data_IF_236410583878
#
_entry.id   IF_236410583878
#
_cell.length_a   1.000
_cell.length_b   1.000
_cell.length_c   1.000
_cell.angle_alpha   90.00
_cell.angle_beta   90.00
_cell.angle_gamma   90.00
#
_symmetry.space_group_name_H-M   'P 1'
#
loop_
_entity.id
_entity.type
_entity.pdbx_description
1 polymer ?
#
# COMPACT_ATOMS: atom_id res chain seq x y z
N UNK A 1 -31.01 -13.94 32.84
CA UNK A 1 -30.55 -13.22 31.52
C UNK A 1 -31.04 -13.22 30.17
N UNK A 2 -31.92 -12.12 29.58
CA UNK A 2 -32.44 -13.08 29.02
C UNK A 2 -32.16 -13.30 27.27
N UNK A 3 -32.69 -14.37 26.55
CA UNK A 3 -31.87 -14.70 24.89
C UNK A 3 -32.34 -13.33 24.13
N UNK A 4 -33.12 -12.36 24.28
CA UNK A 4 -33.70 -11.49 23.65
C UNK A 4 -32.81 -10.42 23.47
N UNK A 5 -32.17 -10.33 24.67
CA UNK A 5 -30.76 -9.07 24.37
C UNK A 5 -29.90 -9.50 23.89
N UNK A 6 -29.62 -10.74 24.06
CA UNK A 6 -28.38 -11.37 22.94
C UNK A 6 -28.36 -11.62 21.22
N UNK A 7 -29.61 -11.68 20.74
CA UNK A 7 -30.43 -11.66 19.65
C UNK A 7 -30.12 -10.14 19.17
N UNK A 8 -30.54 -9.00 20.16
CA UNK A 8 -31.04 -7.75 19.65
C UNK A 8 -29.61 -7.32 19.68
N UNK A 9 -28.23 -7.62 20.51
CA UNK A 9 -27.13 -7.52 20.14
C UNK A 9 -26.58 -7.90 18.55
N UNK A 10 -26.68 -9.13 18.51
CA UNK A 10 -26.08 -9.74 17.41
C UNK A 10 -26.77 -9.12 16.67
N UNK A 11 -28.20 -8.56 16.16
CA UNK A 11 -29.16 -7.92 15.04
C UNK A 11 -28.64 -6.54 14.93
N UNK A 12 -28.04 -5.98 15.84
CA UNK A 12 -27.44 -4.51 15.76
C UNK A 12 -26.07 -4.73 14.82
N UNK A 13 -25.05 -5.77 15.29
CA UNK A 13 -24.13 -6.18 14.90
C UNK A 13 -23.71 -6.47 12.91
N UNK A 14 -25.10 -7.65 13.30
CA UNK A 14 -24.89 -7.83 11.82
C UNK A 14 -25.96 -6.49 10.78
N UNK A 15 -26.59 -6.22 11.56
CA UNK A 15 -27.11 -4.80 10.47
C UNK A 15 -25.48 -3.57 10.46
N UNK A 16 -24.88 -3.49 11.71
CA UNK A 16 -23.61 -2.87 11.24
C UNK A 16 -22.57 -3.13 10.63
N UNK A 17 -22.56 -4.52 10.14
CA UNK A 17 -21.44 -5.35 9.40
C UNK A 17 -22.20 -5.35 8.08
N UNK A 18 -23.47 -5.30 7.71
CA UNK A 18 -24.17 -4.59 6.51
C UNK A 18 -24.07 -3.28 6.06
N UNK A 19 -23.32 -2.52 7.03
CA UNK A 19 -23.23 -0.96 6.20
C UNK A 19 -22.65 -1.03 5.14
N UNK A 20 -22.96 0.18 4.41
CA UNK A 20 -21.81 0.56 2.88
C UNK A 20 -20.78 1.10 3.55
N UNK A 21 -20.89 1.12 5.01
CA UNK A 21 -19.59 1.70 5.92
C UNK A 21 -18.61 0.55 6.07
N UNK A 22 -19.50 -0.67 6.82
CA UNK A 22 -18.51 -1.55 7.15
C UNK A 22 -17.70 -2.22 5.87
N UNK A 23 -18.38 -2.17 4.59
CA UNK A 23 -17.82 -2.51 3.65
C UNK A 23 -16.89 -2.13 3.04
N UNK A 24 -16.78 -0.87 2.62
CA UNK A 24 -15.75 0.34 2.35
C UNK A 24 -14.89 0.06 3.84
N UNK A 25 -14.66 -0.34 5.07
CA UNK A 25 -13.58 -0.39 5.71
C UNK A 25 -12.77 -1.62 5.08
N UNK A 26 -13.58 -2.61 5.52
CA UNK A 26 -13.10 -4.27 4.75
C UNK A 26 -12.85 -4.09 3.33
N UNK A 27 -12.95 -3.40 2.71
CA UNK A 27 -12.54 -3.13 0.96
C UNK A 27 -11.00 -2.30 0.77
N UNK A 28 -11.23 -1.39 2.01
CA UNK A 28 -9.65 -0.65 2.68
C UNK A 28 -8.79 -1.36 3.04
N UNK A 29 -9.03 -2.45 4.40
CA UNK A 29 -8.43 -3.28 5.03
C UNK A 29 -7.95 -4.65 4.34
N UNK A 30 -8.37 -4.72 2.57
CA UNK A 30 -8.05 -6.17 2.39
C UNK A 30 -7.17 -5.14 0.94
N UNK A 31 -7.41 -3.71 0.71
CA UNK A 31 -6.16 -3.15 -0.03
C UNK A 31 -5.23 -2.96 -0.17
N UNK A 32 -5.08 -2.31 1.67
CA UNK A 32 -3.97 -2.59 2.60
C UNK A 32 -3.35 -4.06 2.32
N UNK A 33 -4.24 -5.04 2.97
CA UNK A 33 -3.34 -6.49 3.46
C UNK A 33 -2.74 -6.50 1.90
N UNK A 34 -3.31 -6.51 0.66
CA UNK A 34 -2.74 -6.72 -0.63
C UNK A 34 -1.40 -6.00 -0.83
N UNK A 35 -1.10 -4.80 -0.49
CA UNK A 35 -0.21 -4.22 -0.78
C UNK A 35 1.04 -4.63 0.00
N UNK A 36 0.48 -4.82 1.41
CA UNK A 36 1.52 -5.17 2.49
C UNK A 36 2.11 -6.75 1.45
N UNK A 37 1.23 -7.60 1.24
CA UNK A 37 1.42 -8.92 0.76
C UNK A 37 2.93 -8.98 -0.69
N UNK A 38 2.09 -8.37 -1.38
CA UNK A 38 3.06 -7.77 -2.22
C UNK A 38 4.45 -6.94 -1.90
N UNK A 39 4.67 -6.08 -0.78
CA UNK A 39 5.43 -5.14 -1.37
C UNK A 39 6.62 -6.05 -0.28
N UNK A 40 6.25 -7.29 0.00
CA UNK A 40 7.56 -8.58 0.75
C UNK A 40 7.35 -8.75 2.27
N UNK A 41 6.56 -7.85 2.50
CA UNK A 41 5.92 -8.10 4.21
C UNK A 41 6.06 -9.69 4.78
N UNK A 42 5.65 -10.58 3.71
CA UNK A 42 6.08 -12.24 3.88
C UNK A 42 7.60 -12.29 4.48
N UNK A 43 8.38 -12.19 3.46
CA UNK A 43 9.57 -12.57 3.27
C UNK A 43 10.42 -11.60 4.82
N UNK A 44 9.95 -10.39 4.99
CA UNK A 44 10.04 -9.93 6.14
C UNK A 44 10.00 -10.16 7.39
N UNK A 45 8.51 -10.53 7.53
CA UNK A 45 8.23 -11.66 8.83
C UNK A 45 8.57 -13.16 8.50
N UNK A 46 9.16 -13.56 8.10
CA UNK A 46 9.60 -15.44 7.70
C UNK A 46 11.02 -14.90 7.67
N UNK A 47 12.08 -14.66 7.52
CA UNK A 47 13.20 -14.42 7.45
C UNK A 47 14.04 -14.83 8.85
N UNK A 48 14.95 -15.61 9.01
CA UNK A 48 15.74 -15.80 10.12
C UNK A 48 16.90 -15.08 9.88
N UNK A 49 17.35 -13.80 8.96
CA UNK A 49 18.26 -13.60 8.94
C UNK A 49 17.78 -11.77 8.45
N UNK A 50 17.05 -11.47 9.46
CA UNK A 50 16.43 -10.07 8.78
C UNK A 50 17.56 -9.12 8.78
N UNK A 51 17.24 -8.28 8.01
CA UNK A 51 18.54 -6.98 7.17
C UNK A 51 17.38 -5.89 7.29
N UNK A 52 18.28 -5.02 8.10
CA UNK A 52 16.75 -3.96 8.25
C UNK A 52 16.82 -2.61 7.31
N UNK A 53 18.99 -2.30 6.96
CA UNK A 53 19.09 -1.45 6.19
C UNK A 53 20.78 -2.10 6.26
N UNK A 54 21.24 -1.84 4.58
CA UNK A 54 22.97 -1.96 4.44
C UNK A 54 23.64 -0.53 4.41
N UNK A 55 25.01 -0.40 5.43
CA UNK A 55 25.66 0.98 5.49
C UNK A 55 26.98 0.86 4.83
N UNK A 56 27.34 0.75 3.98
CA UNK A 56 28.34 1.38 2.67
C UNK A 56 29.22 2.18 3.34
N UNK A 57 30.63 1.19 3.34
CA UNK A 57 32.38 2.26 3.33
C UNK A 57 31.77 3.66 3.02
N UNK A 58 32.15 4.70 3.67
CA UNK A 58 32.29 6.32 3.50
C UNK A 58 30.90 6.60 3.91
N UNK A 59 29.92 5.95 5.11
CA UNK A 59 28.79 6.37 4.97
C UNK A 59 27.58 6.48 4.16
N UNK A 60 27.53 6.06 3.06
CA UNK A 60 26.18 5.53 2.17
C UNK A 60 25.50 5.27 3.05
N UNK A 61 24.09 4.64 2.80
CA UNK A 61 22.99 4.10 3.30
C UNK A 61 22.27 3.27 1.72
N UNK A 62 22.18 1.85 1.54
CA UNK A 62 21.71 1.22 0.86
C UNK A 62 20.43 0.74 1.04
N UNK A 63 18.98 0.85 0.67
CA UNK A 63 17.95 0.28 0.99
C UNK A 63 17.79 -1.20 0.15
N UNK A 64 17.55 -0.71 -1.29
CA UNK A 64 17.33 -1.99 -2.12
C UNK A 64 18.96 -3.03 -2.00
N UNK A 65 18.72 -4.44 -1.51
CA UNK A 65 19.81 -5.13 -1.82
C UNK A 65 20.06 -5.78 -2.92
N UNK A 66 21.45 -5.75 -3.65
CA UNK A 66 21.87 -6.21 -4.76
C UNK A 66 21.02 -8.00 -5.15
N UNK A 67 21.24 -8.62 -4.36
CA UNK A 67 20.25 -10.11 -4.56
C UNK A 67 18.72 -9.53 -4.40
N UNK A 68 18.65 -10.68 -5.60
CA UNK A 68 16.63 -10.30 -5.88
C UNK A 68 16.31 -11.11 -4.97
N UNK A 69 17.21 -12.58 -4.08
CA UNK A 69 16.57 -12.86 -3.34
C UNK A 69 16.65 -12.57 -1.83
N UNK A 70 17.04 -11.26 -1.67
CA UNK A 70 17.11 -11.40 -0.23
C UNK A 70 16.23 -9.20 -0.46
N UNK A 71 15.49 -9.12 0.50
CA UNK A 71 15.11 -8.29 0.60
C UNK A 71 15.48 -7.56 2.18
N UNK A 72 15.58 -6.32 2.44
CA UNK A 72 15.85 -5.76 3.88
C UNK A 72 14.28 -4.73 3.98
N UNK A 73 13.87 -4.57 5.22
CA UNK A 73 12.96 -4.18 6.44
C UNK A 73 12.92 -2.70 5.44
N UNK A 74 13.85 -2.02 4.89
CA UNK A 74 13.34 -0.76 5.08
C UNK A 74 12.78 -0.82 2.85
N UNK A 75 13.42 -1.89 2.44
CA UNK A 75 13.09 -2.01 0.75
C UNK A 75 11.70 -2.29 0.51
N UNK A 76 11.25 -3.17 1.88
CA UNK A 76 10.02 -3.84 2.07
C UNK A 76 8.82 -2.40 1.90
N UNK A 77 9.40 -1.25 3.31
CA UNK A 77 8.68 -0.32 3.79
C UNK A 77 8.33 0.85 2.52
N UNK A 78 9.39 0.56 1.48
CA UNK A 78 9.64 1.42 0.29
C UNK A 78 8.62 1.21 -0.38
N UNK A 79 9.49 -0.40 -0.74
CA UNK A 79 7.69 -0.53 -2.06
C UNK A 79 6.12 -0.56 -1.93
N UNK A 80 6.20 -0.84 -0.16
CA UNK A 80 4.59 -0.54 0.14
C UNK A 80 4.34 0.59 0.02
N UNK A 81 5.25 2.00 -0.10
CA UNK A 81 4.74 3.44 -0.05
C UNK A 81 4.52 3.25 -1.35
N UNK A 82 5.17 3.15 -2.00
CA UNK A 82 5.27 3.21 -3.76
C UNK A 82 4.06 2.54 -4.60
N UNK A 83 3.46 1.29 -4.12
CA UNK A 83 2.38 0.28 -3.96
C UNK A 83 0.84 1.33 -3.52
N UNK A 84 1.20 1.95 -2.56
CA UNK A 84 0.29 2.43 -2.27
C UNK A 84 -0.17 3.75 -2.57
N UNK A 85 1.18 4.85 -3.16
CA UNK A 85 0.78 5.96 -3.70
C UNK A 85 0.02 5.46 -5.52
N UNK A 86 0.82 4.00 -5.91
CA UNK A 86 0.31 4.06 -7.15
C UNK A 86 -1.04 3.72 -6.96
N UNK A 87 -1.78 2.54 -6.35
CA UNK A 87 -3.30 2.29 -6.39
C UNK A 87 -3.99 3.47 -5.62
N UNK A 88 -3.41 4.72 -4.72
CA UNK A 88 -3.89 5.94 -4.45
C UNK A 88 -4.88 5.96 -5.46
N UNK A 89 -3.41 6.61 -6.69
CA UNK A 89 -3.55 7.46 -7.39
C UNK A 89 -4.72 6.59 -8.78
N UNK A 90 -4.05 5.34 -8.97
CA UNK A 90 -5.26 4.44 -9.80
C UNK A 90 -6.79 4.99 -9.01
N UNK A 91 -7.06 4.57 -7.53
CA UNK A 91 -8.51 5.10 -7.45
C UNK A 91 -8.69 6.88 -7.66
N UNK A 92 -7.49 7.61 -7.51
CA UNK A 92 -8.03 8.88 -8.14
C UNK A 92 -8.69 9.11 -9.45
N UNK A 93 -8.09 8.02 -9.98
CA UNK A 93 -8.40 8.30 -11.46
C UNK A 93 -9.59 7.76 -11.38
N UNK A 94 -9.73 6.42 -11.47
CA UNK A 94 -10.94 5.87 -11.41
C UNK A 94 -12.08 6.68 -11.17
N UNK A 95 -11.67 7.35 -9.82
CA UNK A 95 -12.94 8.53 -9.38
C UNK A 95 -13.35 9.55 -9.99
N UNK A 96 -12.19 10.46 -10.60
CA UNK A 96 -12.37 11.52 -11.27
C UNK A 96 -13.35 11.17 -12.00
N UNK A 97 -12.77 9.61 -13.02
CA UNK A 97 -13.73 9.38 -14.66
C UNK A 97 -15.07 9.08 -14.22
N UNK A 98 -15.34 8.34 -13.86
CA UNK A 98 -16.75 7.29 -13.30
C UNK A 98 -18.03 8.61 -12.66
N UNK A 99 -16.98 9.47 -11.44
CA UNK A 99 -18.11 10.56 -11.43
C UNK A 99 -17.61 11.77 -11.13
N UNK A 100 -17.55 12.39 -12.47
CA UNK A 100 -17.18 13.96 -12.32
C UNK A 100 -17.59 14.88 -11.16
N UNK A 101 -16.81 14.75 -10.52
CA UNK A 101 -17.86 16.12 -9.60
C UNK A 101 -17.43 17.86 -10.40
N UNK A 102 -17.46 18.76 -9.70
CA UNK A 102 -17.27 20.04 -10.61
C UNK A 102 -15.87 20.10 -11.57
N UNK A 103 -16.13 20.97 -12.27
CA UNK A 103 -14.83 20.93 -13.97
C UNK A 103 -13.45 20.92 -13.01
N UNK A 104 -13.37 22.07 -12.26
CA UNK A 104 -12.31 21.82 -10.95
C UNK A 104 -11.63 20.71 -10.07
N UNK A 105 -12.65 20.41 -9.45
CA UNK A 105 -12.11 18.74 -8.44
C UNK A 105 -11.30 17.53 -9.59
N UNK A 106 -12.29 17.56 -11.08
CA UNK A 106 -12.39 16.62 -11.76
C UNK A 106 -10.50 17.22 -12.19
N UNK A 107 -10.19 18.11 -12.50
CA UNK A 107 -8.80 18.27 -13.05
C UNK A 107 -8.05 18.25 -11.82
N UNK A 108 -8.01 18.64 -10.52
CA UNK A 108 -6.82 18.53 -9.89
C UNK A 108 -7.11 16.83 -9.12
N UNK A 109 -8.05 16.14 -9.55
CA UNK A 109 -8.15 14.61 -8.94
C UNK A 109 -7.05 14.23 -10.55
N UNK A 110 -7.53 13.71 -11.46
CA UNK A 110 -6.69 14.00 -12.50
C UNK A 110 -5.27 13.80 -12.61
N UNK A 111 -4.91 15.51 -12.45
CA UNK A 111 -3.34 15.94 -11.95
C UNK A 111 -2.94 15.27 -10.68
N UNK A 112 -3.32 15.07 -9.75
CA UNK A 112 -2.50 14.49 -8.65
C UNK A 112 -2.65 13.26 -8.63
N UNK A 113 -3.86 12.04 -9.04
CA UNK A 113 -3.86 10.89 -9.92
C UNK A 113 -2.48 10.77 -10.77
N UNK A 114 -2.24 11.55 -12.09
CA UNK A 114 -0.63 11.51 -12.63
C UNK A 114 0.12 11.69 -11.65
N UNK A 115 0.10 12.22 -11.29
CA UNK A 115 1.53 12.46 -9.96
C UNK A 115 1.68 11.68 -9.19
N UNK A 116 0.82 10.84 -8.40
CA UNK A 116 1.12 9.85 -8.03
C UNK A 116 1.30 8.39 -8.33
N UNK A 117 0.95 8.11 -9.73
CA UNK A 117 1.25 7.10 -10.35
C UNK A 117 2.80 7.12 -10.98
N UNK A 118 2.76 8.48 -11.26
CA UNK A 118 4.49 8.57 -11.97
C UNK A 118 5.32 8.53 -10.78
N UNK A 119 4.99 8.97 -9.62
CA UNK A 119 6.40 8.80 -8.60
C UNK A 119 6.50 7.48 -8.36
N UNK A 120 4.88 6.77 -7.69
CA UNK A 120 5.33 5.40 -7.78
C UNK A 120 6.23 4.70 -9.16
N UNK A 121 5.83 4.79 -10.44
CA UNK A 121 6.31 4.38 -11.30
C UNK A 121 8.05 4.29 -11.33
N UNK A 122 8.47 5.42 -11.22
CA UNK A 122 9.84 6.22 -11.47
C UNK A 122 10.53 5.59 -9.81
N UNK A 123 10.25 5.85 -8.94
CA UNK A 123 10.59 4.77 -7.57
C UNK A 123 10.39 3.67 -7.69
N UNK A 124 9.46 2.63 -8.14
CA UNK A 124 9.41 1.36 -8.19
C UNK A 124 11.02 1.31 -9.03
N UNK A 125 10.77 1.74 -10.72
CA UNK A 125 12.18 1.73 -11.39
C UNK A 125 13.64 2.45 -10.96
N UNK A 126 13.49 2.87 -10.22
CA UNK A 126 14.91 3.07 -9.62
C UNK A 126 15.10 2.47 -8.05
N UNK A 127 14.31 1.82 -7.61
CA UNK A 127 14.75 0.64 -6.89
C UNK A 127 15.03 -0.76 -7.35
N UNK A 128 14.60 -0.72 -8.49
CA UNK A 128 14.59 -1.92 -9.64
C UNK A 128 16.37 -1.74 -9.72
N UNK A 129 16.53 -0.64 -10.44
CA UNK A 129 18.09 -0.54 -10.89
C UNK A 129 18.93 -0.46 -9.83
N UNK A 130 18.71 0.30 -8.73
CA UNK A 130 19.60 0.40 -7.85
C UNK A 130 19.94 -1.18 -7.32
N UNK A 131 19.05 -2.22 -7.43
CA UNK A 131 19.89 -3.91 -7.09
C UNK A 131 20.98 -4.18 -8.41
N UNK A 132 20.63 -3.75 -9.59
CA UNK A 132 22.00 -3.85 -10.58
C UNK A 132 23.27 -3.39 -10.44
N UNK A 133 23.16 -1.85 -9.53
CA UNK A 133 23.95 -0.39 -9.36
C UNK A 133 24.90 -2.00 -8.78
N UNK A 134 26.02 -1.63 -8.71
CA UNK A 134 27.31 -2.50 -8.22
C UNK A 134 28.02 -1.11 -7.25
N UNK A 135 28.70 -1.40 -5.92
CA UNK A 135 29.13 0.20 -5.36
C UNK A 135 30.39 0.22 -6.19
#
# INVERSE_FOLDING_TARGET
MSYRRRQTALNKLVRGIRSETAERIVVILLIIAVIAFLSGAVYSFSTSRPISMIFLPGGGMRIFVWDLNMQTHAETLVVFIYYALGAGGLFLYARAVSRPSDPRTTKYMLFFSFLLILLAALGIYSGYLEKFTRP
#
